data_IF_689251108452
#
_entry.id   IF_689251108452
#
_cell.length_a   1.000
_cell.length_b   1.000
_cell.length_c   1.000
_cell.angle_alpha   90.00
_cell.angle_beta   90.00
_cell.angle_gamma   90.00
#
_symmetry.space_group_name_H-M   'P 1'
#
loop_
_entity.id
_entity.type
_entity.pdbx_description
1 polymer ?
#
# COMPACT_ATOMS: atom_id res chain seq x y z
N UNK A 1 5.34 9.51 -26.81
CA UNK A 1 6.05 9.89 -25.54
C UNK A 1 7.68 8.53 -25.02
N UNK A 2 7.91 9.08 -24.03
CA UNK A 2 8.57 7.57 -24.16
C UNK A 2 8.46 7.31 -22.89
N UNK A 3 7.94 5.89 -23.35
CA UNK A 3 7.42 4.89 -21.85
C UNK A 3 8.32 4.09 -21.34
N UNK A 4 7.95 4.09 -19.22
CA UNK A 4 8.98 3.41 -18.74
C UNK A 4 8.21 2.91 -17.55
N UNK A 5 9.34 1.94 -16.92
CA UNK A 5 8.34 0.77 -15.55
C UNK A 5 9.32 1.50 -14.94
N UNK A 6 8.98 0.87 -13.45
CA UNK A 6 9.68 0.55 -12.05
C UNK A 6 8.93 0.24 -11.28
N UNK A 7 9.87 -0.40 -10.50
CA UNK A 7 9.06 -1.77 -9.15
C UNK A 7 9.69 -0.22 -7.90
N UNK A 8 8.53 -0.15 -7.39
CA UNK A 8 8.46 0.98 -6.08
C UNK A 8 7.55 0.30 -5.09
N UNK A 9 7.90 0.93 -3.67
CA UNK A 9 6.69 0.48 -2.62
C UNK A 9 5.41 1.62 -2.54
N UNK A 10 4.67 0.93 -2.59
CA UNK A 10 3.34 1.54 -2.69
C UNK A 10 2.58 2.24 -1.77
N UNK A 11 2.47 3.83 -1.74
CA UNK A 11 2.13 4.69 -0.42
C UNK A 11 0.47 5.05 -0.52
N UNK A 12 -0.01 4.72 -1.68
CA UNK A 12 -1.10 4.94 -1.74
C UNK A 12 -1.78 5.81 -3.05
N UNK A 13 -3.18 6.12 -3.47
CA UNK A 13 -3.42 7.08 -4.18
C UNK A 13 -4.45 7.80 -3.90
N UNK A 14 -4.56 9.16 -4.10
CA UNK A 14 -5.43 10.43 -3.72
C UNK A 14 -6.46 10.75 -5.12
N UNK A 15 -7.46 11.05 -4.90
CA UNK A 15 -8.36 11.58 -5.88
C UNK A 15 -8.01 12.95 -5.19
N UNK A 16 -8.33 13.86 -6.53
CA UNK A 16 -8.18 15.27 -6.44
C UNK A 16 -9.39 15.70 -7.21
N UNK A 17 -10.80 16.78 -6.61
CA UNK A 17 -11.13 17.49 -7.74
C UNK A 17 -10.89 18.94 -7.80
N UNK A 18 -10.04 18.94 -9.00
CA UNK A 18 -9.81 20.32 -9.57
C UNK A 18 -11.16 21.42 -9.83
N UNK A 19 -10.47 22.74 -9.73
CA UNK A 19 -11.51 23.87 -10.67
C UNK A 19 -12.04 23.49 -12.31
N UNK A 20 -13.40 23.46 -12.00
CA UNK A 20 -14.03 23.63 -13.25
C UNK A 20 -14.36 21.76 -13.15
N UNK A 21 -14.20 20.89 -12.36
CA UNK A 21 -14.69 19.41 -12.52
C UNK A 21 -13.62 18.71 -13.35
N UNK A 22 -12.20 19.05 -12.95
CA UNK A 22 -11.39 18.47 -13.53
C UNK A 22 -10.59 17.30 -12.72
N UNK A 23 -10.99 15.85 -12.62
CA UNK A 23 -10.15 15.10 -11.51
C UNK A 23 -9.35 15.06 -12.21
N UNK A 24 -8.41 14.88 -10.65
CA UNK A 24 -6.69 14.35 -11.01
C UNK A 24 -6.73 13.23 -10.11
N UNK A 25 -5.63 11.77 -10.44
CA UNK A 25 -5.54 11.34 -9.29
C UNK A 25 -3.59 11.48 -9.31
N UNK A 26 -3.57 11.29 -8.42
CA UNK A 26 -2.21 10.99 -7.80
C UNK A 26 -1.65 9.82 -6.88
N UNK A 27 -0.65 9.02 -7.80
CA UNK A 27 0.33 7.75 -7.17
C UNK A 27 0.92 8.53 -6.07
N UNK A 28 1.03 7.85 -4.78
CA UNK A 28 2.39 8.29 -3.67
C UNK A 28 3.33 7.02 -3.93
N UNK A 29 4.50 6.69 -4.23
CA UNK A 29 5.41 5.41 -3.58
C UNK A 29 6.29 6.18 -3.05
N UNK A 30 6.93 5.21 -2.30
CA UNK A 30 8.53 5.48 -1.78
C UNK A 30 9.54 5.35 -2.42
N UNK A 31 10.95 6.07 -2.44
CA UNK A 31 11.66 5.83 -2.93
C UNK A 31 12.58 5.03 -1.86
N UNK A 32 13.60 4.27 -1.88
CA UNK A 32 14.76 3.38 -1.32
C UNK A 32 15.59 4.23 -0.78
N UNK A 33 16.17 3.96 0.66
CA UNK A 33 17.07 5.22 1.33
C UNK A 33 18.39 4.65 0.61
N UNK A 34 18.63 5.44 -0.16
CA UNK A 34 20.13 5.27 -0.95
C UNK A 34 21.20 5.26 -0.24
N UNK A 35 21.25 5.16 1.04
CA UNK A 35 22.35 5.66 1.89
C UNK A 35 23.56 6.98 1.70
N UNK A 36 22.70 8.09 0.45
CA UNK A 36 23.45 9.03 0.55
C UNK A 36 22.16 10.54 0.42
N UNK A 37 21.27 9.85 0.83
CA UNK A 37 19.90 10.57 1.41
C UNK A 37 19.12 10.59 2.85
N UNK A 38 19.26 10.85 3.53
CA UNK A 38 18.94 10.53 4.71
C UNK A 38 16.95 10.42 4.69
N UNK A 39 16.50 10.91 4.10
CA UNK A 39 15.08 10.75 3.73
C UNK A 39 14.91 8.79 4.07
N UNK A 40 14.69 8.77 5.15
CA UNK A 40 13.77 7.29 5.47
C UNK A 40 12.46 6.84 4.91
N UNK A 41 11.65 7.41 3.88
CA UNK A 41 11.41 7.83 2.79
C UNK A 41 10.84 8.83 2.00
N UNK A 42 11.14 8.79 0.90
CA UNK A 42 10.71 9.81 -0.07
C UNK A 42 9.30 10.02 -0.61
N UNK A 43 8.40 10.73 -0.45
CA UNK A 43 7.31 10.41 -1.01
C UNK A 43 7.15 11.27 -2.31
N UNK A 44 7.06 10.32 -3.65
CA UNK A 44 6.66 11.13 -4.85
C UNK A 44 5.57 10.89 -5.34
N UNK A 45 5.11 11.83 -5.68
CA UNK A 45 3.66 12.44 -6.12
C UNK A 45 3.75 11.94 -7.48
N UNK A 46 3.21 11.15 -8.22
CA UNK A 46 2.81 11.19 -9.72
C UNK A 46 1.33 11.67 -9.94
N UNK A 47 1.12 12.20 -11.35
CA UNK A 47 0.11 12.79 -11.95
C UNK A 47 0.03 11.33 -12.71
N UNK A 48 -1.31 10.83 -12.65
CA UNK A 48 -2.22 9.63 -13.59
C UNK A 48 -2.52 10.13 -14.53
N UNK A 49 -2.46 9.78 -16.25
CA UNK A 49 -2.94 9.90 -17.43
C UNK A 49 -4.67 9.95 -17.41
N UNK A 50 -5.20 11.07 -18.10
CA UNK A 50 -6.85 11.80 -17.75
C UNK A 50 -7.29 10.22 -18.30
N UNK A 51 -7.15 9.10 -19.42
CA UNK A 51 -8.17 8.38 -19.54
C UNK A 51 -7.98 6.61 -18.97
N UNK A 52 -5.98 6.61 -18.25
CA UNK A 52 -5.92 5.77 -17.07
C UNK A 52 -6.56 6.15 -15.64
N UNK A 53 -6.87 7.17 -15.28
CA UNK A 53 -7.02 8.29 -14.32
C UNK A 53 -7.92 7.27 -13.25
N UNK A 54 -8.96 6.30 -13.36
CA UNK A 54 -9.78 5.81 -13.26
C UNK A 54 -9.68 4.03 -12.51
N UNK A 55 -9.00 3.48 -13.84
CA UNK A 55 -7.96 2.85 -13.59
C UNK A 55 -7.15 2.10 -12.77
N UNK A 56 -6.50 3.21 -12.28
CA UNK A 56 -5.74 3.55 -11.38
C UNK A 56 -5.76 3.94 -10.45
N UNK A 57 -7.05 4.30 -9.79
CA UNK A 57 -7.71 4.46 -9.11
C UNK A 57 -7.70 3.58 -8.41
N UNK A 58 -8.90 2.84 -9.04
CA UNK A 58 -9.55 1.59 -8.75
C UNK A 58 -8.53 0.12 -8.22
N UNK A 59 -7.34 0.47 -9.16
CA UNK A 59 -6.02 -0.77 -8.75
C UNK A 59 -5.59 -0.45 -7.78
N UNK A 60 -5.44 0.94 -7.01
CA UNK A 60 -4.86 1.19 -5.65
C UNK A 60 -5.74 0.96 -4.52
N UNK A 61 -6.75 0.77 -4.83
CA UNK A 61 -7.79 0.43 -3.42
C UNK A 61 -7.26 -1.45 -3.04
N UNK A 62 -6.70 -1.63 -4.03
CA UNK A 62 -5.99 -3.14 -3.71
C UNK A 62 -5.32 -3.57 -3.60
N UNK A 63 -4.15 -2.87 -3.25
CA UNK A 63 -2.61 -2.61 -2.42
C UNK A 63 -2.99 -2.33 -1.14
N UNK A 64 -1.71 -3.28 -0.37
CA UNK A 64 -1.68 -3.05 1.03
C UNK A 64 -0.54 -1.41 1.35
N UNK A 65 -0.24 -0.45 1.88
CA UNK A 65 0.44 -0.08 2.22
C UNK A 65 2.42 -0.75 2.09
N UNK A 66 3.15 -0.33 1.58
CA UNK A 66 4.44 -0.64 1.12
C UNK A 66 4.24 -2.09 0.54
N UNK A 67 3.30 -2.62 -0.02
CA UNK A 67 3.55 -3.59 -1.26
C UNK A 67 4.46 -2.83 -2.32
N UNK A 68 5.16 -3.70 -2.75
CA UNK A 68 5.93 -3.83 -3.93
C UNK A 68 5.12 -3.70 -5.26
N UNK A 69 4.76 -2.14 -5.97
CA UNK A 69 4.18 -2.65 -7.35
C UNK A 69 4.85 -2.11 -8.47
N UNK A 70 4.89 -2.30 -10.02
CA UNK A 70 5.12 -1.98 -10.86
C UNK A 70 4.45 -0.57 -11.12
N UNK A 71 5.02 0.06 -11.76
CA UNK A 71 4.19 1.51 -12.54
C UNK A 71 4.96 1.74 -13.76
N UNK A 72 3.67 1.42 -14.99
CA UNK A 72 3.90 1.92 -15.99
C UNK A 72 4.11 3.29 -16.27
N UNK A 73 4.54 4.11 -16.94
CA UNK A 73 4.44 5.78 -17.10
C UNK A 73 5.08 5.78 -18.00
N UNK A 74 4.47 6.95 -18.40
CA UNK A 74 5.00 8.14 -19.78
C UNK A 74 6.00 9.48 -19.69
N UNK A 75 7.30 9.95 -19.98
CA UNK A 75 7.60 10.73 -19.80
C UNK A 75 6.76 11.90 -20.57
N UNK A 76 6.38 13.07 -20.19
CA UNK A 76 5.57 14.25 -21.25
C UNK A 76 6.25 14.79 -21.71
N UNK A 77 6.57 15.00 -23.29
CA UNK A 77 7.50 15.92 -23.61
C UNK A 77 7.71 17.31 -23.88
N UNK A 78 6.46 18.03 -23.64
CA UNK A 78 6.09 19.04 -23.83
C UNK A 78 4.69 20.12 -22.96
N UNK A 79 5.31 21.02 -22.85
CA UNK A 79 4.16 22.23 -22.55
C UNK A 79 4.45 22.34 -20.87
N UNK A 80 3.50 22.30 -20.11
CA UNK A 80 3.95 22.83 -18.45
C UNK A 80 4.58 21.11 -18.00
N UNK A 81 4.05 20.65 -18.25
CA UNK A 81 3.96 19.10 -18.25
C UNK A 81 5.71 18.39 -18.49
N UNK A 82 6.41 19.08 -19.13
CA UNK A 82 8.05 18.67 -19.60
C UNK A 82 8.49 18.08 -18.71
N UNK A 83 9.05 16.95 -18.65
CA UNK A 83 9.81 15.93 -17.60
C UNK A 83 9.03 15.11 -16.90
N UNK A 84 7.35 15.76 -16.47
CA UNK A 84 7.04 14.88 -14.93
C UNK A 84 6.49 13.46 -16.32
N UNK A 85 6.50 12.88 -14.78
CA UNK A 85 6.21 10.88 -15.21
C UNK A 85 4.48 11.36 -15.31
N UNK A 86 4.07 10.72 -16.09
CA UNK A 86 2.24 10.75 -16.30
C UNK A 86 2.52 9.04 -15.98
N UNK A 87 1.66 8.56 -14.52
CA UNK A 87 1.44 7.55 -14.87
C UNK A 87 0.29 6.60 -15.63
N UNK A 88 0.61 5.31 -16.65
CA UNK A 88 -0.68 4.72 -17.20
C UNK A 88 -1.04 3.46 -16.79
N UNK A 89 -0.44 2.94 -16.10
CA UNK A 89 -0.68 1.32 -15.14
C UNK A 89 0.23 1.21 -14.20
N UNK A 90 -0.64 0.70 -13.11
CA UNK A 90 0.13 -0.38 -11.86
C UNK A 90 -0.42 -1.35 -11.09
N UNK A 91 0.53 -2.36 -11.08
CA UNK A 91 0.10 -3.81 -11.16
C UNK A 91 1.33 -4.22 -9.49
N UNK A 92 0.39 -4.87 -8.89
CA UNK A 92 1.34 -5.80 -8.26
C UNK A 92 2.97 -6.41 -8.47
N UNK A 93 3.91 -6.65 -7.65
CA UNK A 93 4.74 -7.57 -8.11
C UNK A 93 5.04 -8.76 -7.57
N UNK A 94 4.47 -10.20 -7.91
CA UNK A 94 4.87 -11.39 -7.20
C UNK A 94 2.84 -11.55 -6.97
N UNK A 95 2.43 -12.65 -6.68
CA UNK A 95 1.83 -13.16 -6.60
C UNK A 95 0.56 -12.21 -5.72
N UNK A 96 -0.24 -11.99 -6.01
CA UNK A 96 -1.13 -11.03 -5.55
C UNK A 96 -1.48 -11.79 -4.04
N UNK A 97 -2.14 -10.51 -3.36
CA UNK A 97 -1.53 -10.98 -1.26
C UNK A 97 -3.12 -11.56 -1.65
N UNK A 98 -3.08 -12.65 -0.94
CA UNK A 98 -4.59 -13.32 -0.56
C UNK A 98 -5.14 -12.98 0.52
N UNK A 99 -6.15 -12.33 0.44
CA UNK A 99 -6.75 -11.62 1.52
C UNK A 99 -6.81 -12.53 2.78
N UNK A 100 -6.29 -11.67 3.65
CA UNK A 100 -5.91 -12.22 4.54
C UNK A 100 -7.17 -12.53 5.38
N UNK A 101 -6.93 -13.45 5.29
CA UNK A 101 -8.08 -14.84 5.82
C UNK A 101 -8.19 -14.54 7.88
N UNK A 102 -9.19 -13.89 7.97
CA UNK A 102 -9.55 -13.65 9.13
C UNK A 102 -8.94 -15.02 10.53
N UNK A 103 -7.92 -14.71 11.15
CA UNK A 103 -7.59 -15.79 11.99
C UNK A 103 -8.63 -16.79 12.70
N UNK A 104 -9.09 -17.80 12.44
CA UNK A 104 -9.52 -18.69 13.62
C UNK A 104 -9.81 -18.17 14.74
N UNK A 105 -11.04 -17.82 15.47
CA UNK A 105 -10.98 -17.58 17.22
C UNK A 105 -10.55 -18.70 17.26
N UNK A 106 -9.12 -19.18 18.16
CA UNK A 106 -9.35 -20.87 18.66
C UNK A 106 -10.19 -20.66 19.95
N UNK A 107 -11.45 -21.24 20.05
CA UNK A 107 -12.00 -22.21 21.06
C UNK A 107 -11.15 -22.58 22.29
N UNK A 108 -11.27 -22.00 23.32
CA UNK A 108 -10.24 -22.87 24.66
C UNK A 108 -11.56 -22.78 25.63
N UNK A 109 -12.31 -24.28 25.39
CA UNK A 109 -12.45 -25.09 26.51
C UNK A 109 -11.70 -25.47 27.00
N UNK A 110 -11.22 -25.58 27.66
CA UNK A 110 -10.48 -26.85 28.71
C UNK A 110 -10.40 -27.00 30.40
N UNK A 111 -11.02 -27.77 30.82
CA UNK A 111 -10.86 -28.10 32.37
C UNK A 111 -10.47 -29.42 32.39
N UNK A 112 -9.80 -29.44 33.70
CA UNK A 112 -9.22 -30.64 34.42
C UNK A 112 -7.91 -30.25 35.09
N UNK A 113 -7.88 -30.12 36.38
CA UNK A 113 -7.71 -30.48 38.17
C UNK A 113 -6.65 -31.69 37.61
N UNK A 114 -5.94 -31.82 39.12
CA UNK A 114 -5.75 -31.54 40.71
C UNK A 114 -4.46 -31.76 41.26
N UNK A 115 -3.89 -31.17 42.07
CA UNK A 115 -2.72 -31.31 43.43
C UNK A 115 -2.52 -30.28 43.94
N UNK A 116 -3.00 -29.99 45.62
CA UNK A 116 -2.53 -31.17 46.53
C UNK A 116 -2.82 -30.58 48.00
N UNK A 117 -3.50 -31.58 48.59
CA UNK A 117 -3.88 -31.80 50.21
C UNK A 117 -4.62 -30.34 51.24
N UNK A 118 -5.53 -31.19 51.70
CA UNK A 118 -6.49 -30.89 52.83
C UNK A 118 -5.35 -31.31 53.66
N UNK A 119 -4.90 -30.87 55.08
CA UNK A 119 -5.92 -29.90 56.17
C UNK A 119 -4.88 -29.75 57.32
N UNK A 120 -5.48 -28.93 58.38
CA UNK A 120 -4.86 -28.37 59.24
C UNK A 120 -5.63 -28.86 60.32
N UNK A 121 -5.17 -30.02 61.55
CA UNK A 121 -6.59 -29.68 62.61
C UNK A 121 -5.71 -29.00 63.84
N UNK A 122 -7.42 -28.91 64.22
CA UNK A 122 -7.45 -28.05 65.96
C UNK A 122 -7.64 -26.82 65.91
N UNK A 123 -8.98 -26.22 66.80
CA UNK A 123 -9.16 -25.68 68.31
C UNK A 123 -10.46 -25.27 68.15
N UNK A 124 -10.50 -25.64 69.73
CA UNK A 124 -11.83 -25.25 70.25
C UNK A 124 -13.31 -25.56 70.25
#
# INVERSE_FOLDING_TARGET
MARSTMEVAFLGTQRFDGENGQKYIKVFYGDEPDGKTEHGLSIIGMSAEEDAAEEIFAAGTQFEPLQLVRITFDVARGGQNKGKNLALHIEAVGPKPTARAAAPQANAQQQAKPAAQAADPAKS
#
